data_IF_314451763943
#
_entry.id   IF_314451763943
#
_cell.length_a   1.000
_cell.length_b   1.000
_cell.length_c   1.000
_cell.angle_alpha   90.00
_cell.angle_beta   90.00
_cell.angle_gamma   90.00
#
_symmetry.space_group_name_H-M   'P 1'
#
loop_
_entity.id
_entity.type
_entity.pdbx_description
1 polymer ?
#
# COMPACT_ATOMS: atom_id res chain seq x y z
N UNK A 1 -36.56 17.74 -59.14
CA UNK A 1 -35.65 17.25 -58.96
C UNK A 1 -35.64 16.37 -58.18
N UNK A 2 -35.14 15.29 -58.55
CA UNK A 2 -34.74 14.06 -57.08
C UNK A 2 -33.76 13.68 -56.68
N UNK A 3 -33.80 13.05 -55.74
CA UNK A 3 -33.14 11.99 -54.60
C UNK A 3 -33.24 10.46 -54.67
N UNK A 4 -32.20 9.49 -54.64
CA UNK A 4 -32.31 8.35 -54.78
C UNK A 4 -32.38 7.63 -53.78
N UNK A 5 -32.77 6.47 -53.37
CA UNK A 5 -32.99 5.45 -53.11
C UNK A 5 -31.62 4.83 -52.03
N UNK A 6 -32.22 4.34 -51.25
CA UNK A 6 -31.24 3.39 -50.17
C UNK A 6 -31.93 2.50 -49.49
N UNK A 7 -32.14 1.35 -49.12
CA UNK A 7 -31.62 0.30 -47.89
C UNK A 7 -32.32 0.54 -46.57
N UNK A 8 -33.44 -0.34 -46.48
CA UNK A 8 -33.87 -1.55 -46.59
C UNK A 8 -33.54 -2.53 -44.91
N UNK A 9 -34.25 -2.47 -43.46
CA UNK A 9 -34.45 -3.62 -42.82
C UNK A 9 -33.56 -4.17 -41.95
N UNK A 10 -34.45 -4.07 -40.24
CA UNK A 10 -34.90 -4.92 -39.12
C UNK A 10 -33.67 -5.68 -38.70
N UNK A 11 -33.91 -6.29 -37.31
CA UNK A 11 -34.82 -5.93 -36.44
C UNK A 11 -34.52 -5.28 -35.17
N UNK A 12 -35.40 -5.69 -34.39
CA UNK A 12 -36.39 -6.07 -33.11
C UNK A 12 -36.60 -6.05 -31.77
N UNK A 13 -37.53 -5.70 -31.49
CA UNK A 13 -38.02 -5.71 -29.90
C UNK A 13 -37.86 -6.75 -29.38
N UNK A 14 -37.23 -7.08 -28.52
CA UNK A 14 -37.64 -8.65 -27.77
C UNK A 14 -37.70 -7.34 -26.20
N UNK A 15 -39.05 -7.41 -25.28
CA UNK A 15 -39.77 -8.15 -24.35
C UNK A 15 -39.23 -8.41 -23.00
N UNK A 16 -39.69 -7.89 -21.62
CA UNK A 16 -39.71 -7.82 -20.69
C UNK A 16 -39.68 -9.45 -20.36
N UNK A 17 -38.82 -10.29 -19.37
CA UNK A 17 -39.68 -11.42 -18.79
C UNK A 17 -39.32 -11.57 -17.81
N UNK A 18 -39.63 -10.62 -16.32
CA UNK A 18 -39.07 -11.26 -14.41
C UNK A 18 -39.62 -12.63 -14.55
N UNK A 19 -39.04 -13.14 -13.37
CA UNK A 19 -39.64 -14.40 -12.70
C UNK A 19 -39.35 -15.95 -13.11
N UNK A 20 -38.50 -15.86 -11.74
CA UNK A 20 -37.62 -17.08 -11.41
C UNK A 20 -37.26 -17.33 -10.00
N UNK A 21 -38.21 -17.32 -9.10
CA UNK A 21 -37.67 -17.83 -7.48
C UNK A 21 -37.98 -19.15 -7.56
N UNK A 22 -37.08 -19.83 -6.45
CA UNK A 22 -37.21 -20.83 -5.83
C UNK A 22 -37.16 -22.60 -6.68
N UNK A 23 -36.06 -23.02 -6.45
CA UNK A 23 -35.42 -24.32 -6.55
C UNK A 23 -34.55 -24.66 -5.30
N UNK A 24 -34.97 -25.25 -4.23
CA UNK A 24 -34.24 -25.68 -2.96
C UNK A 24 -33.76 -27.03 -3.13
N UNK A 25 -32.46 -27.21 -2.94
CA UNK A 25 -31.78 -28.63 -2.98
C UNK A 25 -30.53 -28.43 -1.83
N UNK A 26 -31.18 -29.00 -0.53
CA UNK A 26 -30.30 -29.31 0.28
C UNK A 26 -29.50 -29.79 1.05
N UNK A 27 -28.16 -28.90 0.72
CA UNK A 27 -26.85 -30.00 1.61
C UNK A 27 -26.56 -29.00 2.62
N UNK A 28 -25.60 -29.71 3.60
CA UNK A 28 -24.95 -28.50 4.61
C UNK A 28 -23.92 -27.34 4.37
N UNK A 29 -24.51 -26.47 3.50
CA UNK A 29 -23.59 -25.28 3.07
C UNK A 29 -22.92 -24.93 4.00
N UNK A 30 -21.51 -25.32 4.59
CA UNK A 30 -20.60 -24.49 4.86
C UNK A 30 -20.02 -23.99 3.77
N UNK A 31 -20.02 -22.00 4.35
CA UNK A 31 -19.10 -21.51 3.66
C UNK A 31 -19.30 -20.79 2.38
N UNK A 32 -20.47 -20.56 1.71
CA UNK A 32 -20.14 -19.33 0.65
C UNK A 32 -19.50 -18.32 0.71
N UNK A 33 -18.39 -18.00 0.50
CA UNK A 33 -17.45 -16.56 0.68
C UNK A 33 -18.11 -15.65 -0.42
N UNK A 34 -18.83 -14.21 0.36
CA UNK A 34 -18.90 -13.22 -0.42
C UNK A 34 -18.40 -13.44 -1.43
N UNK A 35 -18.68 -13.12 -2.72
CA UNK A 35 -17.58 -12.45 -3.76
C UNK A 35 -17.22 -11.43 -3.78
N UNK A 36 -15.86 -11.29 -4.53
CA UNK A 36 -15.07 -9.71 -4.48
C UNK A 36 -16.43 -8.46 -5.07
N UNK A 37 -16.74 -8.79 -5.58
CA UNK A 37 -17.51 -8.22 -6.13
C UNK A 37 -19.17 -7.56 -5.34
N UNK A 38 -19.24 -8.52 -4.89
CA UNK A 38 -20.06 -8.17 -4.02
C UNK A 38 -19.88 -7.37 -2.54
N UNK A 39 -18.78 -7.40 -2.32
CA UNK A 39 -17.75 -6.72 -1.33
C UNK A 39 -17.47 -5.10 -1.87
N UNK A 40 -17.05 -5.02 -3.03
CA UNK A 40 -17.15 -3.72 -3.73
C UNK A 40 -18.35 -3.10 -3.83
N UNK A 41 -19.49 -3.43 -4.55
CA UNK A 41 -20.74 -3.00 -4.28
C UNK A 41 -21.25 -2.49 -2.90
N UNK A 42 -21.49 -3.16 -1.79
CA UNK A 42 -21.31 -2.86 -0.62
C UNK A 42 -20.82 -1.48 -0.35
N UNK A 43 -19.07 -1.29 -0.50
CA UNK A 43 -18.60 -0.40 -0.74
C UNK A 43 -18.75 0.67 -1.27
N UNK A 44 -19.18 0.76 -2.58
CA UNK A 44 -20.15 1.85 -3.43
C UNK A 44 -21.58 2.39 -2.87
N UNK A 45 -22.16 1.58 -2.40
CA UNK A 45 -23.84 1.83 -2.45
C UNK A 45 -24.39 1.88 -1.11
N UNK A 46 -22.99 1.45 0.15
CA UNK A 46 -23.32 0.87 1.43
C UNK A 46 -22.99 2.64 1.86
N UNK A 47 -23.14 2.25 3.65
CA UNK A 47 -22.77 3.68 4.40
C UNK A 47 -21.98 3.19 5.53
N UNK A 48 -21.68 4.44 6.57
CA UNK A 48 -20.38 3.70 7.77
C UNK A 48 -21.37 2.64 8.28
N UNK A 49 -22.88 2.25 8.52
CA UNK A 49 -23.47 1.64 9.29
C UNK A 49 -22.85 -0.16 8.50
N UNK A 50 -22.27 -0.20 7.40
CA UNK A 50 -21.85 -1.30 6.98
C UNK A 50 -20.67 -1.90 6.86
N UNK A 51 -19.70 -0.97 7.73
CA UNK A 51 -18.32 -0.93 7.91
C UNK A 51 -18.20 -2.43 8.98
N UNK A 52 -18.96 -2.53 9.72
CA UNK A 52 -18.68 -4.18 10.91
C UNK A 52 -18.66 -5.06 10.03
N UNK A 53 -19.73 -4.94 8.56
CA UNK A 53 -19.73 -6.18 7.73
C UNK A 53 -18.71 -6.40 7.14
N UNK A 54 -18.24 -5.15 6.31
CA UNK A 54 -17.24 -5.21 5.46
C UNK A 54 -15.56 -5.37 6.02
N UNK A 55 -15.70 -5.78 7.31
CA UNK A 55 -14.39 -6.19 7.97
C UNK A 55 -13.80 -7.25 8.08
N UNK A 56 -15.22 -8.31 8.13
CA UNK A 56 -15.00 -10.00 8.13
C UNK A 56 -14.18 -10.06 6.25
N UNK A 57 -14.23 -9.29 5.34
CA UNK A 57 -13.75 -9.70 4.31
C UNK A 57 -12.24 -9.57 4.21
N UNK A 58 -12.02 -9.05 5.11
CA UNK A 58 -10.35 -8.39 5.31
C UNK A 58 -9.57 -9.78 5.14
N UNK A 59 -10.17 -11.19 5.45
CA UNK A 59 -9.43 -11.89 5.93
C UNK A 59 -10.33 -13.09 4.92
N UNK A 60 -10.76 -12.61 4.12
CA UNK A 60 -11.01 -12.64 2.48
C UNK A 60 -10.13 -14.10 1.70
N UNK A 61 -10.43 -14.78 1.39
CA UNK A 61 -9.20 -16.02 1.30
C UNK A 61 -8.90 -15.80 -0.33
N UNK A 62 -9.25 -15.22 -1.21
CA UNK A 62 -8.87 -14.79 -2.39
C UNK A 62 -8.22 -12.77 -2.12
N UNK A 63 -7.09 -12.17 -2.70
CA UNK A 63 -6.29 -11.05 -2.60
C UNK A 63 -7.22 -10.03 -3.09
N UNK A 64 -8.41 -10.50 -4.20
CA UNK A 64 -8.94 -9.58 -4.74
C UNK A 64 -10.00 -9.17 -3.83
N UNK A 65 -10.63 -9.81 -3.10
CA UNK A 65 -11.73 -9.83 -2.04
C UNK A 65 -11.48 -8.79 -0.85
N UNK A 66 -10.09 -9.47 -0.81
CA UNK A 66 -9.54 -8.26 0.70
C UNK A 66 -8.75 -7.05 0.32
N UNK A 67 -8.35 -6.58 -1.02
CA UNK A 67 -8.46 -5.63 -1.64
C UNK A 67 -9.47 -4.47 -1.90
N UNK A 68 -11.01 -5.29 -2.09
CA UNK A 68 -12.26 -4.79 -2.34
C UNK A 68 -12.71 -4.93 -0.92
N UNK A 69 -12.42 -5.19 0.33
CA UNK A 69 -12.74 -5.05 1.54
C UNK A 69 -11.90 -3.46 2.32
N UNK A 70 -10.45 -3.30 1.66
CA UNK A 70 -9.56 -2.22 2.47
C UNK A 70 -10.33 -0.79 1.69
N UNK A 71 -10.57 -1.13 -0.02
CA UNK A 71 -10.94 -0.14 -0.42
C UNK A 71 -12.58 0.28 0.18
N UNK A 72 -13.56 -0.65 -0.04
CA UNK A 72 -14.88 -0.51 0.66
C UNK A 72 -14.74 0.44 2.39
N UNK A 73 -13.84 -0.24 3.11
CA UNK A 73 -13.82 0.30 4.62
C UNK A 73 -13.25 1.56 3.93
N UNK A 74 -12.18 1.84 3.40
CA UNK A 74 -11.76 3.35 3.22
C UNK A 74 -12.90 4.42 2.94
N UNK A 75 -13.53 4.03 1.84
CA UNK A 75 -14.55 4.61 1.36
C UNK A 75 -15.74 4.99 2.05
N UNK A 76 -15.96 4.30 3.20
CA UNK A 76 -16.89 4.54 4.27
C UNK A 76 -16.68 4.91 5.58
N UNK A 77 -15.22 5.08 5.95
CA UNK A 77 -14.88 5.71 6.99
C UNK A 77 -14.44 4.78 7.94
N UNK A 78 -14.33 3.00 7.78
CA UNK A 78 -14.39 2.25 9.20
C UNK A 78 -13.47 1.20 8.89
N UNK A 79 -12.47 1.71 8.45
CA UNK A 79 -11.12 0.91 8.92
C UNK A 79 -10.14 1.20 9.82
N UNK A 80 -10.06 0.22 10.01
CA UNK A 80 -9.25 0.14 11.70
C UNK A 80 -7.53 0.12 11.43
N UNK A 81 -7.14 0.89 11.99
CA UNK A 81 -5.33 1.15 11.56
C UNK A 81 -4.53 -0.26 12.17
N UNK A 82 -4.85 -0.43 12.75
CA UNK A 82 -4.25 -2.00 12.91
C UNK A 82 -4.54 -3.10 12.02
N UNK A 83 -5.93 -3.08 11.83
CA UNK A 83 -6.52 -4.01 10.64
C UNK A 83 -5.48 -3.49 9.22
N UNK A 84 -5.27 -2.47 8.99
CA UNK A 84 -4.60 -2.22 8.15
C UNK A 84 -3.16 -2.53 7.76
N UNK A 85 -2.53 -2.33 9.12
CA UNK A 85 -1.37 -2.42 9.55
C UNK A 85 -0.96 -4.39 9.42
N UNK A 86 -1.71 -4.86 10.00
CA UNK A 86 -1.72 -6.49 9.64
C UNK A 86 -1.98 -6.97 8.25
N UNK A 87 -2.40 -5.96 7.50
CA UNK A 87 -2.21 -6.45 6.02
C UNK A 87 -0.74 -5.98 4.91
N UNK A 88 0.39 -5.46 5.94
CA UNK A 88 1.47 -5.07 5.32
C UNK A 88 2.26 -6.24 4.82
N UNK A 89 1.81 -7.57 5.80
CA UNK A 89 2.38 -8.47 5.76
C UNK A 89 2.02 -9.89 4.74
N UNK A 90 0.91 -9.22 3.93
CA UNK A 90 -0.01 -9.65 3.11
C UNK A 90 0.73 -10.55 2.04
N UNK A 91 0.43 -11.99 1.72
CA UNK A 91 1.37 -12.94 0.66
C UNK A 91 1.11 -11.75 -0.74
N UNK A 92 0.05 -11.24 -1.11
CA UNK A 92 -0.14 -10.80 -2.05
C UNK A 92 0.35 -8.96 -1.99
N UNK A 93 1.01 -8.83 -2.89
CA UNK A 93 1.53 -7.60 -3.33
C UNK A 93 0.28 -6.66 -3.80
N UNK A 94 -0.93 -6.20 -3.99
CA UNK A 94 -1.84 -5.59 -4.35
C UNK A 94 -2.63 -5.38 -3.00
N UNK A 95 -2.51 -6.40 -2.13
CA UNK A 95 -2.84 -6.22 -0.40
C UNK A 95 -2.31 -4.95 -0.36
N UNK A 96 -0.92 -5.42 0.09
CA UNK A 96 -0.21 -4.88 0.73
C UNK A 96 -0.01 -2.87 0.17
N UNK A 97 -0.05 -2.83 -1.11
CA UNK A 97 -0.03 -1.81 -1.57
C UNK A 97 -1.14 -0.82 -1.27
N UNK A 98 -2.38 -1.35 -1.14
CA UNK A 98 -3.84 -0.56 -1.04
C UNK A 98 -3.50 -0.48 0.80
N UNK A 99 -3.18 -1.19 1.60
CA UNK A 99 -2.73 -1.01 3.12
C UNK A 99 -1.87 0.31 3.17
N UNK A 100 -0.86 -0.20 2.88
CA UNK A 100 0.29 1.09 2.14
C UNK A 100 -0.83 2.48 2.47
N UNK A 101 -1.18 2.16 1.17
CA UNK A 101 -2.21 3.86 0.48
C UNK A 101 -2.98 4.08 1.64
N UNK A 102 -3.52 3.08 2.33
CA UNK A 102 -4.45 3.97 3.51
C UNK A 102 -3.37 4.51 4.62
N UNK A 103 -2.47 4.10 5.08
CA UNK A 103 -1.76 4.22 6.10
C UNK A 103 -0.79 5.52 5.61
N UNK A 104 -0.53 6.22 4.74
CA UNK A 104 0.32 7.14 4.50
C UNK A 104 0.04 8.14 5.31
N UNK A 105 -1.54 8.27 5.22
CA UNK A 105 -1.25 9.84 5.78
C UNK A 105 -0.92 9.53 7.20
N UNK A 106 -1.18 8.59 8.01
CA UNK A 106 -1.17 8.41 9.51
C UNK A 106 0.47 7.87 9.98
N UNK A 107 1.26 7.88 8.90
CA UNK A 107 2.24 7.23 9.19
C UNK A 107 3.39 7.71 10.30
N UNK A 108 3.37 9.04 10.07
CA UNK A 108 3.79 9.61 11.15
C UNK A 108 3.47 9.37 12.82
N UNK A 109 2.37 8.77 13.20
CA UNK A 109 1.21 8.17 14.37
C UNK A 109 1.78 6.67 14.64
N UNK A 110 2.04 5.74 13.22
CA UNK A 110 2.46 4.35 13.07
C UNK A 110 3.35 3.78 14.58
N UNK A 111 3.16 2.88 14.92
CA UNK A 111 4.74 2.22 15.47
C UNK A 111 5.93 2.69 14.89
N UNK A 112 6.78 3.17 15.81
CA UNK A 112 8.24 4.32 15.14
C UNK A 112 8.50 2.27 14.70
N UNK A 113 8.85 1.64 15.50
CA UNK A 113 9.60 0.38 14.80
C UNK A 113 8.43 -0.42 13.53
N UNK A 114 7.50 -0.21 13.25
CA UNK A 114 6.75 -0.88 12.01
C UNK A 114 7.90 -0.76 10.94
N UNK A 115 8.24 0.52 10.44
CA UNK A 115 8.53 0.38 9.03
C UNK A 115 10.34 -0.22 9.15
N UNK A 116 11.02 -0.64 9.94
CA UNK A 116 11.95 -1.56 10.37
C UNK A 116 11.57 -2.88 10.34
N UNK A 117 10.73 -3.55 11.01
CA UNK A 117 10.49 -4.63 10.74
C UNK A 117 9.79 -5.16 9.62
N UNK A 118 9.44 -4.26 8.81
CA UNK A 118 8.97 -4.67 7.33
C UNK A 118 9.63 -4.32 6.08
N UNK A 119 11.48 -3.68 6.94
CA UNK A 119 12.22 -3.71 5.70
C UNK A 119 13.15 -4.38 6.32
N UNK A 120 12.91 -5.62 7.15
CA UNK A 120 14.00 -6.97 7.24
C UNK A 120 14.22 -7.43 6.12
N UNK A 121 15.21 -8.36 6.00
CA UNK A 121 16.18 -8.97 4.69
C UNK A 121 15.23 -10.13 4.56
N UNK A 122 14.68 -10.55 5.70
CA UNK A 122 13.66 -12.18 5.44
C UNK A 122 12.59 -11.40 4.42
N UNK A 123 12.13 -10.18 5.09
CA UNK A 123 10.68 -9.82 3.88
C UNK A 123 10.73 -10.57 2.36
N UNK A 124 9.55 -10.52 2.05
CA UNK A 124 8.95 -10.47 0.88
C UNK A 124 9.43 -8.92 0.42
N UNK A 125 10.23 -9.06 -1.04
CA UNK A 125 10.65 -7.88 -1.57
C UNK A 125 9.30 -6.78 -1.26
N UNK A 126 8.20 -6.61 -1.69
CA UNK A 126 6.87 -6.18 -1.81
C UNK A 126 6.67 -5.34 -0.54
N UNK A 127 6.87 -6.26 0.53
CA UNK A 127 6.74 -5.82 2.10
C UNK A 127 8.02 -4.79 2.36
N UNK A 128 9.14 -5.57 2.02
CA UNK A 128 10.46 -4.53 2.03
C UNK A 128 10.50 -3.04 1.63
N UNK A 129 9.50 -2.77 0.22
CA UNK A 129 9.37 -1.98 -0.50
C UNK A 129 8.21 -0.96 0.50
N UNK A 130 6.92 -1.83 1.13
CA UNK A 130 5.95 -0.60 2.71
C UNK A 130 6.78 -0.66 3.50
N UNK A 131 7.56 -0.81 3.53
CA UNK A 131 8.08 -0.55 5.04
C UNK A 131 9.30 1.07 4.52
N UNK A 132 10.17 0.66 3.32
CA UNK A 132 10.37 1.96 2.77
C UNK A 132 9.58 3.08 2.66
N UNK A 133 8.42 2.94 2.09
CA UNK A 133 6.97 4.08 1.59
C UNK A 133 6.99 4.45 3.21
N UNK A 134 6.20 3.65 4.09
CA UNK A 134 6.09 4.38 5.31
C UNK A 134 7.31 4.70 6.30
N UNK A 135 8.17 4.68 5.94
CA UNK A 135 9.49 5.63 6.56
C UNK A 135 9.68 6.81 5.81
N UNK A 136 9.57 6.94 4.09
CA UNK A 136 9.24 7.98 3.90
C UNK A 136 8.52 8.68 3.91
N UNK A 137 7.28 8.33 4.47
CA UNK A 137 6.17 9.43 4.60
C UNK A 137 6.26 9.71 6.41
N UNK A 138 6.90 9.14 6.91
CA UNK A 138 7.22 9.79 8.52
C UNK A 138 8.31 11.21 8.38
N UNK A 139 9.15 10.68 7.43
CA UNK A 139 10.52 12.44 7.34
C UNK A 139 11.54 12.29 6.60
N UNK A 140 12.09 12.89 6.31
CA UNK A 140 13.02 12.81 5.65
C UNK A 140 14.22 12.01 6.37
N UNK A 141 14.58 12.03 7.59
CA UNK A 141 15.40 11.12 8.40
C UNK A 141 14.64 9.83 8.24
N UNK A 142 13.75 9.41 8.25
CA UNK A 142 13.43 8.26 8.51
C UNK A 142 13.29 7.11 6.67
N UNK A 143 13.93 8.48 5.75
CA UNK A 143 14.02 7.96 4.53
C UNK A 143 15.09 7.85 4.37
N UNK A 144 15.82 8.69 4.77
CA UNK A 144 17.27 8.30 4.70
C UNK A 144 17.75 7.04 4.98
N UNK A 145 17.20 7.22 6.29
CA UNK A 145 17.68 5.74 7.11
C UNK A 145 17.36 4.84 6.07
N UNK A 146 16.07 4.41 6.26
CA UNK A 146 15.41 3.34 5.29
C UNK A 146 16.36 3.06 3.62
N UNK A 147 17.14 4.34 3.21
CA UNK A 147 17.70 4.30 1.81
C UNK A 147 19.05 3.71 2.40
N UNK A 148 19.70 4.12 3.23
CA UNK A 148 20.96 3.39 3.88
C UNK A 148 20.83 2.28 3.75
N UNK A 149 19.60 1.14 4.57
CA UNK A 149 19.77 0.02 4.90
C UNK A 149 19.59 -0.52 3.49
N UNK A 150 19.01 0.02 2.65
CA UNK A 150 18.46 -0.58 1.19
C UNK A 150 19.89 -1.01 0.28
N UNK A 151 20.53 0.59 0.64
CA UNK A 151 22.10 0.12 -0.68
C UNK A 151 22.27 -1.31 -0.87
N UNK A 152 22.39 -1.90 0.41
CA UNK A 152 22.84 -3.73 -0.15
C UNK A 152 21.69 -4.71 0.17
N UNK A 153 20.68 -4.06 -0.18
CA UNK A 153 19.55 -5.07 -0.35
C UNK A 153 19.96 -6.14 -1.46
N UNK A 154 19.09 -7.42 -1.49
CA UNK A 154 19.23 -8.09 -2.52
C UNK A 154 19.35 -8.09 -3.77
N UNK A 155 17.69 -7.52 -3.74
CA UNK A 155 16.86 -6.82 -4.63
C UNK A 155 17.68 -5.55 -5.65
N UNK A 156 18.00 -5.61 -6.46
CA UNK A 156 18.61 -4.60 -7.65
C UNK A 156 17.22 -3.06 -7.56
N UNK A 157 16.24 -3.42 -7.85
CA UNK A 157 15.05 -2.20 -7.38
C UNK A 157 14.71 -1.47 -6.49
N UNK A 158 14.97 -2.45 -5.55
CA UNK A 158 14.98 -1.64 -4.15
C UNK A 158 16.62 -0.80 -4.00
N UNK A 159 17.80 -1.94 -4.30
CA UNK A 159 19.02 -0.28 -4.31
C UNK A 159 19.20 0.22 -5.40
N UNK A 160 18.31 0.22 -6.45
CA UNK A 160 18.25 1.44 -7.46
C UNK A 160 17.52 2.54 -6.90
N UNK A 161 16.21 2.91 -6.15
CA UNK A 161 15.60 3.28 -5.29
C UNK A 161 16.10 4.43 -4.43
N UNK A 162 16.94 3.14 -3.36
CA UNK A 162 17.29 3.75 -2.57
C UNK A 162 18.90 4.79 -2.87
N UNK A 163 19.50 4.69 -3.84
CA UNK A 163 20.73 5.08 -4.72
C UNK A 163 20.11 6.04 -5.00
N UNK A 164 19.57 6.40 -5.77
CA UNK A 164 18.95 7.26 -6.55
C UNK A 164 18.07 8.57 -5.12
N UNK A 165 17.35 7.98 -4.08
CA UNK A 165 17.37 8.79 -3.32
C UNK A 165 17.73 9.09 -2.22
N UNK A 166 18.98 8.38 -1.93
CA UNK A 166 20.22 9.27 -1.11
C UNK A 166 21.21 10.33 -2.07
N UNK A 167 21.09 10.01 -3.29
CA UNK A 167 21.79 11.11 -4.41
C UNK A 167 21.08 12.35 -4.44
N UNK A 168 19.84 12.16 -4.75
CA UNK A 168 18.91 13.27 -4.58
C UNK A 168 18.54 14.43 -3.24
N UNK A 169 18.97 13.52 -1.64
CA UNK A 169 18.90 14.00 -0.93
C UNK A 169 19.44 15.11 -0.34
N UNK A 170 20.61 15.36 -1.07
CA UNK A 170 21.29 16.52 -1.14
C UNK A 170 20.32 17.86 -1.57
N UNK A 171 19.52 17.49 -2.16
CA UNK A 171 18.70 18.75 -3.11
C UNK A 171 17.81 18.95 -2.07
N UNK A 172 16.93 18.45 -1.18
CA UNK A 172 16.35 18.09 -0.03
C UNK A 172 16.79 18.58 1.60
N UNK A 173 17.60 18.73 1.54
CA UNK A 173 18.45 18.59 2.73
C UNK A 173 18.10 19.76 3.33
N UNK A 174 18.00 21.36 2.67
CA UNK A 174 17.85 22.70 3.42
C UNK A 174 15.85 22.63 3.98
N UNK A 175 15.46 21.35 2.94
CA UNK A 175 14.18 21.08 3.67
C UNK A 175 13.89 20.36 5.09
N UNK A 176 15.04 19.95 5.32
CA UNK A 176 14.69 19.24 6.98
C UNK A 176 15.03 19.91 8.05
N UNK A 177 13.80 20.65 8.44
CA UNK A 177 13.50 21.66 9.30
C UNK A 177 13.53 21.02 10.50
N UNK A 178 13.89 19.69 10.71
CA UNK A 178 14.07 19.01 12.16
C UNK A 178 15.24 18.33 11.72
N UNK A 179 16.57 18.16 13.35
CA UNK A 179 17.59 17.74 13.33
C UNK A 179 17.02 16.01 13.75
N UNK A 180 17.18 15.02 13.25
CA UNK A 180 17.53 13.50 13.52
C UNK A 180 17.48 13.45 14.77
N UNK A 181 16.62 12.87 15.54
CA UNK A 181 16.82 12.39 16.99
C UNK A 181 18.08 11.30 17.34
N UNK A 182 18.23 11.45 19.19
CA UNK A 182 19.24 10.39 19.52
C UNK A 182 19.18 9.29 18.43
N UNK A 183 18.22 8.69 18.34
CA UNK A 183 18.51 6.67 18.10
C UNK A 183 18.68 7.18 16.86
N UNK A 184 17.92 8.21 15.68
CA UNK A 184 18.56 8.11 14.59
C UNK A 184 19.91 8.69 14.13
N UNK A 185 20.64 9.46 14.77
CA UNK A 185 22.00 9.95 14.72
C UNK A 185 22.37 8.95 15.30
N UNK A 186 22.60 7.77 16.29
CA UNK A 186 22.97 6.49 16.24
C UNK A 186 23.27 5.56 15.66
N UNK A 187 22.08 5.88 14.47
CA UNK A 187 21.59 4.29 13.72
C UNK A 187 22.44 4.88 12.30
N UNK A 188 22.30 6.62 11.71
CA UNK A 188 23.25 6.97 10.75
C UNK A 188 24.20 6.72 10.75
N UNK A 189 25.01 7.39 12.15
CA UNK A 189 26.39 6.88 12.62
C UNK A 189 26.47 5.32 12.06
N UNK A 190 25.81 4.58 12.09
CA UNK A 190 26.63 3.06 12.23
C UNK A 190 26.23 2.40 10.19
N UNK A 191 25.25 3.41 9.93
CA UNK A 191 24.73 2.95 8.51
C UNK A 191 25.66 3.20 7.81
N UNK A 192 25.92 5.10 8.00
CA UNK A 192 26.90 5.91 7.06
C UNK A 192 28.65 5.14 7.18
N UNK A 193 29.05 4.56 8.46
CA UNK A 193 30.17 4.01 8.57
C UNK A 193 30.18 3.01 7.86
N UNK A 194 29.09 1.87 7.43
CA UNK A 194 28.89 1.26 6.50
C UNK A 194 29.25 1.62 4.90
N UNK A 195 28.40 2.61 4.87
CA UNK A 195 28.39 2.98 3.38
C UNK A 195 29.55 3.77 2.85
N UNK A 196 29.96 4.15 3.71
CA UNK A 196 31.09 5.29 3.55
C UNK A 196 32.18 4.97 2.18
N UNK A 197 32.57 3.71 2.14
CA UNK A 197 33.87 2.94 1.29
C UNK A 197 33.34 3.41 -0.09
N UNK A 198 31.55 3.17 -0.65
CA UNK A 198 30.96 3.33 -2.16
C UNK A 198 29.85 4.43 -1.65
N UNK A 199 29.83 5.53 -0.87
CA UNK A 199 28.98 6.32 -0.90
C UNK A 199 29.60 7.65 -0.98
N UNK A 200 30.23 8.40 -2.05
CA UNK A 200 30.89 9.47 -2.11
C UNK A 200 29.60 10.70 -1.06
N UNK A 201 28.57 10.85 -0.78
CA UNK A 201 28.20 11.94 -0.23
C UNK A 201 28.37 11.53 1.06
N UNK A 202 28.67 10.12 1.71
CA UNK A 202 28.72 10.28 3.34
C UNK A 202 29.27 11.33 4.48
N UNK A 203 30.23 11.74 3.64
CA UNK A 203 30.84 12.82 5.17
C UNK A 203 29.66 14.24 5.07
N UNK A 204 29.59 14.16 4.23
CA UNK A 204 27.99 15.71 3.71
C UNK A 204 26.81 14.72 4.28
N UNK A 205 26.65 14.09 4.65
CA UNK A 205 25.64 13.07 5.38
C UNK A 205 25.63 13.71 6.76
N UNK A 206 26.87 13.22 7.23
CA UNK A 206 26.94 13.02 8.44
C UNK A 206 26.79 14.33 8.81
N UNK A 207 27.51 15.39 8.26
CA UNK A 207 27.77 16.89 8.03
C UNK A 207 26.03 17.54 9.11
N UNK A 208 25.25 17.16 7.93
CA UNK A 208 23.44 17.80 8.02
C UNK A 208 23.38 16.82 8.94
N UNK A 209 23.69 15.34 9.82
CA UNK A 209 22.92 14.36 10.58
C UNK A 209 23.65 15.58 11.63
N UNK A 210 24.42 15.73 12.09
CA UNK A 210 25.25 16.47 13.18
C UNK A 210 26.00 15.77 13.84
N UNK A 211 26.97 14.57 13.09
CA UNK A 211 27.82 13.38 13.51
C UNK A 211 28.94 13.65 13.13
N UNK A 212 29.29 15.26 12.71
CA UNK A 212 31.14 15.61 12.91
C UNK A 212 31.13 17.03 14.12
#
# INVERSE_FOLDING_TARGET
MGVLSGTTASPGAAVVSGGGAAGHSGGPLAGATTSPGAVAGLGETGGPADAPVLRVHLAHPSARGRVAALRALRRLGGLPTDAAVALLTDPSSAVVKNAVAVLLADAATLDAGLAERLLAPEQPRHVRFAGYRLAAARGAWSRLIADLRLLDDPDEQLRQVARVDVDGWLSQAATAYRMPTAAQRAELAALLDRAAPTLRTAGVLRFHAGLT
#
